data_IF_859022200442
#
_entry.id   IF_859022200442
#
_cell.length_a   1.000
_cell.length_b   1.000
_cell.length_c   1.000
_cell.angle_alpha   90.00
_cell.angle_beta   90.00
_cell.angle_gamma   90.00
#
_symmetry.space_group_name_H-M   'P 1'
#
loop_
_entity.id
_entity.type
_entity.pdbx_description
1 polymer ?
#
# COMPACT_ATOMS: atom_id res chain seq x y z
N UNK A 1 -2.62 -12.65 19.90
CA UNK A 1 -3.13 -12.08 18.96
C UNK A 1 -4.59 -11.52 20.01
N UNK A 2 -4.61 -10.12 19.34
CA UNK A 2 -5.42 -9.11 19.49
C UNK A 2 -6.61 -9.57 18.58
N UNK A 3 -8.36 -9.17 19.02
CA UNK A 3 -9.64 -9.92 17.85
C UNK A 3 -9.49 -8.58 16.95
N UNK A 4 -9.23 -9.69 15.54
CA UNK A 4 -9.52 -9.11 14.14
C UNK A 4 -10.84 -8.33 13.65
N UNK A 5 -10.34 -7.43 14.56
CA UNK A 5 -11.68 -6.43 14.48
C UNK A 5 -12.19 -6.12 13.09
N UNK A 6 -11.13 -5.96 12.04
CA UNK A 6 -11.72 -5.84 10.33
C UNK A 6 -12.34 -6.70 10.14
N UNK A 7 -12.51 -8.38 9.98
CA UNK A 7 -13.27 -9.29 9.88
C UNK A 7 -14.57 -8.55 9.79
N UNK A 8 -15.33 -7.72 10.98
CA UNK A 8 -16.57 -7.34 11.74
C UNK A 8 -16.98 -6.06 10.41
N UNK A 9 -15.71 -5.71 9.48
CA UNK A 9 -15.99 -4.29 8.75
C UNK A 9 -16.56 -4.78 7.31
N UNK A 10 -15.55 -5.68 6.62
CA UNK A 10 -15.20 -6.42 5.55
C UNK A 10 -16.68 -6.59 4.87
N UNK A 11 -17.66 -7.08 5.50
CA UNK A 11 -18.94 -7.63 4.38
C UNK A 11 -19.68 -6.33 4.74
N UNK A 12 -19.92 -4.97 5.51
CA UNK A 12 -20.61 -4.57 5.75
C UNK A 12 -20.16 -3.72 4.63
N UNK A 13 -18.69 -3.06 4.34
CA UNK A 13 -18.28 -2.33 3.64
C UNK A 13 -18.57 -2.37 2.41
N UNK A 14 -18.21 -3.58 2.04
CA UNK A 14 -18.48 -4.15 0.57
C UNK A 14 -19.93 -4.11 0.17
N UNK A 15 -20.70 -4.80 0.80
CA UNK A 15 -22.24 -4.69 0.55
C UNK A 15 -22.93 -3.41 0.48
N UNK A 16 -22.36 -2.99 1.91
CA UNK A 16 -22.94 -1.46 2.17
C UNK A 16 -23.13 -0.50 0.52
N UNK A 17 -21.63 -0.45 0.40
CA UNK A 17 -20.89 0.40 -0.81
C UNK A 17 -21.71 0.15 -2.43
N UNK A 18 -21.94 -1.39 -2.64
CA UNK A 18 -22.46 -2.14 -3.42
C UNK A 18 -24.06 -1.95 -4.01
N UNK A 19 -24.65 -1.42 -2.75
CA UNK A 19 -25.88 -1.19 -2.55
C UNK A 19 -26.21 0.26 -2.75
N UNK A 20 -25.03 1.21 -2.65
CA UNK A 20 -25.18 2.61 -2.69
C UNK A 20 -26.07 2.68 -4.35
N UNK A 21 -25.68 1.72 -5.23
CA UNK A 21 -25.78 2.28 -6.88
C UNK A 21 -25.83 1.11 -7.87
N UNK A 22 -24.62 0.65 -8.10
CA UNK A 22 -25.22 -0.87 -9.19
C UNK A 22 -24.89 -2.10 -8.54
N UNK A 23 -25.56 -2.86 -8.06
CA UNK A 23 -25.38 -3.80 -7.93
C UNK A 23 -24.54 -5.03 -8.49
N UNK A 24 -23.45 -5.02 -8.11
CA UNK A 24 -22.25 -5.87 -9.08
C UNK A 24 -22.53 -7.43 -8.35
N UNK A 25 -22.14 -8.40 -9.30
CA UNK A 25 -22.32 -9.85 -9.11
C UNK A 25 -21.89 -10.13 -7.83
N UNK A 26 -22.22 -11.05 -6.83
CA UNK A 26 -21.36 -11.77 -5.97
C UNK A 26 -20.76 -12.14 -6.02
N UNK A 27 -20.08 -12.91 -6.64
CA UNK A 27 -18.60 -13.31 -7.21
C UNK A 27 -17.57 -12.29 -6.71
N UNK A 28 -17.79 -10.84 -7.26
CA UNK A 28 -16.48 -9.78 -7.57
C UNK A 28 -16.89 -9.35 -5.86
N UNK A 29 -17.99 -9.41 -5.39
CA UNK A 29 -18.03 -8.53 -3.95
C UNK A 29 -16.86 -9.36 -3.34
N UNK A 30 -17.25 -10.78 -3.53
CA UNK A 30 -16.54 -11.70 -2.45
C UNK A 30 -15.11 -12.01 -3.08
N UNK A 31 -15.23 -11.95 -4.26
CA UNK A 31 -13.72 -12.12 -4.39
C UNK A 31 -12.67 -10.85 -3.75
N UNK A 32 -13.12 -9.62 -3.56
CA UNK A 32 -12.73 -8.32 -3.08
C UNK A 32 -12.92 -8.36 -1.40
N UNK A 33 -14.16 -9.30 -1.13
CA UNK A 33 -13.76 -9.54 0.91
C UNK A 33 -12.66 -10.05 0.97
N UNK A 34 -12.59 -11.04 0.09
CA UNK A 34 -11.11 -12.41 0.62
C UNK A 34 -9.90 -11.48 0.16
N UNK A 35 -9.90 -10.94 -0.74
CA UNK A 35 -8.70 -9.78 -1.16
C UNK A 35 -8.44 -8.94 0.29
N UNK A 36 -9.55 -8.08 0.80
CA UNK A 36 -9.41 -7.13 1.83
C UNK A 36 -8.91 -7.95 3.14
N UNK A 37 -9.18 -9.01 3.07
CA UNK A 37 -9.23 -10.01 4.52
C UNK A 37 -7.79 -10.76 4.63
N UNK A 38 -6.81 -10.45 3.23
CA UNK A 38 -6.06 -11.09 3.02
C UNK A 38 -4.93 -10.20 2.79
N UNK A 39 -5.02 -9.07 2.89
CA UNK A 39 -4.39 -7.80 3.16
C UNK A 39 -4.04 -7.44 4.26
N UNK A 40 -5.18 -7.70 4.89
CA UNK A 40 -4.71 -7.60 6.86
C UNK A 40 -3.79 -8.43 7.44
N UNK A 41 -3.94 -9.78 6.17
CA UNK A 41 -3.49 -11.01 7.08
C UNK A 41 -1.82 -10.67 6.63
N UNK A 42 -1.97 -9.96 5.05
CA UNK A 42 -0.17 -10.17 4.83
C UNK A 42 0.60 -9.24 5.57
N UNK A 43 -0.50 -7.95 5.93
CA UNK A 43 0.12 -7.00 7.02
C UNK A 43 0.71 -7.32 8.42
N UNK A 44 -0.32 -8.25 8.71
CA UNK A 44 -0.03 -8.54 10.08
C UNK A 44 1.24 -9.73 10.10
N UNK A 45 0.99 -10.58 8.84
CA UNK A 45 2.26 -11.28 8.88
C UNK A 45 3.59 -10.53 8.54
N UNK A 46 3.58 -10.05 7.71
CA UNK A 46 4.87 -9.36 7.28
C UNK A 46 5.44 -8.30 8.83
N UNK A 47 4.51 -7.74 9.24
CA UNK A 47 4.84 -7.13 10.79
C UNK A 47 5.16 -8.06 11.78
N UNK A 48 4.99 -9.09 12.30
CA UNK A 48 4.89 -10.24 13.04
C UNK A 48 5.97 -10.93 12.77
N UNK A 49 6.00 -11.37 11.78
CA UNK A 49 7.10 -12.38 11.63
C UNK A 49 8.29 -12.24 10.68
N UNK A 50 8.14 -11.32 9.85
CA UNK A 50 9.40 -10.70 9.05
C UNK A 50 9.86 -9.53 9.01
N UNK A 51 9.35 -8.54 9.72
CA UNK A 51 9.91 -6.83 10.11
C UNK A 51 11.37 -7.27 10.52
N UNK A 52 12.19 -8.12 10.71
CA UNK A 52 13.75 -8.45 11.11
C UNK A 52 14.24 -9.19 10.39
N UNK A 53 13.60 -9.71 9.20
CA UNK A 53 14.71 -10.92 8.13
C UNK A 53 15.04 -10.50 7.48
N UNK A 54 16.34 -9.96 7.47
CA UNK A 54 17.35 -9.53 6.34
C UNK A 54 17.46 -10.19 4.89
N UNK A 55 16.79 -11.61 4.92
CA UNK A 55 16.96 -12.72 3.82
C UNK A 55 15.36 -12.24 3.13
N UNK A 56 14.28 -11.96 3.79
CA UNK A 56 13.23 -11.64 3.46
C UNK A 56 13.00 -10.93 1.85
N UNK A 57 13.87 -9.51 1.89
CA UNK A 57 14.40 -9.64 0.63
C UNK A 57 14.65 -9.85 -0.77
N UNK A 58 15.21 -10.81 -0.66
CA UNK A 58 15.81 -11.75 -1.69
C UNK A 58 14.94 -12.50 -1.53
N UNK A 59 14.08 -13.70 -0.81
CA UNK A 59 12.59 -14.11 -0.83
C UNK A 59 11.70 -13.65 -1.89
N UNK A 60 11.20 -12.39 -1.33
CA UNK A 60 10.22 -11.31 -1.98
C UNK A 60 10.86 -11.63 -3.32
N UNK A 61 12.11 -10.99 -3.70
CA UNK A 61 12.76 -10.48 -5.32
C UNK A 61 12.37 -12.18 -6.41
N UNK A 62 12.84 -13.01 -5.35
CA UNK A 62 13.08 -14.49 -6.00
C UNK A 62 11.43 -15.17 -6.32
N UNK A 63 11.03 -15.26 -5.71
CA UNK A 63 9.75 -15.63 -6.00
C UNK A 63 8.69 -14.29 -6.66
N UNK A 64 8.79 -13.18 -7.16
CA UNK A 64 8.66 -12.28 -8.25
C UNK A 64 9.51 -12.21 -9.73
N UNK A 65 11.18 -13.11 -9.34
CA UNK A 65 11.74 -12.99 -10.67
C UNK A 65 11.93 -14.10 -11.66
N UNK A 66 10.33 -14.81 -11.87
CA UNK A 66 10.15 -15.21 -12.94
C UNK A 66 8.72 -15.17 -13.76
N UNK A 67 8.45 -14.67 -14.27
CA UNK A 67 7.30 -14.47 -15.31
C UNK A 67 7.94 -13.44 -16.78
N UNK A 68 9.00 -13.04 -16.54
CA UNK A 68 9.18 -12.41 -17.58
C UNK A 68 10.07 -13.07 -18.81
N UNK A 69 10.05 -14.05 -18.98
CA UNK A 69 10.86 -14.49 -20.25
C UNK A 69 10.33 -16.11 -20.39
N UNK A 70 9.19 -15.82 -21.27
CA UNK A 70 8.48 -17.05 -21.97
C UNK A 70 8.79 -16.02 -23.12
N UNK A 71 9.74 -17.03 -23.81
CA UNK A 71 10.15 -17.41 -25.40
C UNK A 71 10.19 -15.75 -26.07
N UNK A 72 11.36 -15.05 -26.31
CA UNK A 72 11.49 -14.74 -27.71
C UNK A 72 13.14 -15.02 -28.34
N UNK A 73 12.26 -16.18 -29.42
CA UNK A 73 13.96 -16.94 -30.05
C UNK A 73 14.78 -16.11 -30.73
N UNK A 74 14.82 -15.17 -30.78
CA UNK A 74 15.50 -13.89 -31.61
C UNK A 74 16.18 -13.23 -30.71
N UNK A 75 17.16 -13.55 -30.09
CA UNK A 75 18.10 -12.22 -29.46
C UNK A 75 19.79 -13.10 -29.24
N UNK A 76 20.40 -14.30 -30.62
CA UNK A 76 21.49 -14.27 -30.32
C UNK A 76 22.43 -13.37 -31.54
N UNK A 77 23.39 -12.55 -31.03
CA UNK A 77 24.61 -11.28 -31.82
C UNK A 77 23.45 -10.07 -32.02
N UNK A 78 24.04 -9.25 -31.93
CA UNK A 78 25.32 -8.88 -31.81
C UNK A 78 25.67 -7.59 -30.62
N UNK A 79 26.58 -7.31 -30.53
CA UNK A 79 27.90 -6.52 -29.29
C UNK A 79 27.79 -5.21 -29.78
N UNK A 80 27.88 -4.12 -28.73
CA UNK A 80 29.03 -3.28 -28.48
C UNK A 80 28.20 -1.83 -29.20
N UNK A 81 27.81 -0.40 -28.46
CA UNK A 81 28.88 0.07 -27.56
C UNK A 81 28.16 0.97 -26.73
N UNK A 82 28.39 1.17 -25.53
CA UNK A 82 28.91 2.17 -24.43
C UNK A 82 28.85 1.40 -23.37
N UNK A 83 30.26 2.03 -23.01
CA UNK A 83 30.96 1.91 -21.49
C UNK A 83 30.23 2.70 -20.32
N UNK A 84 29.86 1.84 -19.71
CA UNK A 84 30.49 2.27 -17.90
C UNK A 84 29.93 1.86 -16.44
N UNK A 85 31.39 0.92 -15.76
CA UNK A 85 31.02 0.62 -14.86
C UNK A 85 31.23 -1.00 -14.92
N UNK A 86 32.29 -1.22 -14.59
CA UNK A 86 32.48 -2.98 -14.32
C UNK A 86 32.22 -3.43 -13.87
N UNK A 87 30.91 -4.24 -13.99
CA UNK A 87 30.25 -5.73 -12.51
C UNK A 87 31.40 -6.39 -12.77
N UNK A 88 32.21 -6.85 -12.03
CA UNK A 88 32.50 -8.41 -11.97
C UNK A 88 31.34 -9.34 -11.74
N UNK A 89 32.06 -10.03 -12.36
CA UNK A 89 31.24 -11.72 -12.45
C UNK A 89 31.04 -12.14 -11.38
N UNK A 90 30.17 -11.98 -10.39
CA UNK A 90 29.77 -12.80 -9.05
C UNK A 90 29.50 -13.74 -9.64
N UNK A 91 30.78 -14.49 -8.97
CA UNK A 91 30.40 -16.46 -9.14
C UNK A 91 28.97 -16.89 -8.65
N UNK A 92 29.01 -17.64 -9.51
CA UNK A 92 27.73 -18.93 -9.21
C UNK A 92 27.78 -19.50 -8.08
N UNK A 93 27.60 -19.02 -7.14
CA UNK A 93 27.55 -19.59 -5.78
C UNK A 93 26.18 -19.06 -5.22
N UNK A 94 25.03 -20.01 -5.74
CA UNK A 94 23.64 -19.65 -5.48
C UNK A 94 23.17 -20.22 -4.15
N UNK A 95 24.49 -20.61 -3.35
CA UNK A 95 23.61 -20.92 -1.90
C UNK A 95 23.10 -19.35 -1.07
N UNK A 96 21.66 -19.64 -1.38
CA UNK A 96 20.83 -18.61 -0.57
C UNK A 96 21.46 -18.90 0.73
N UNK A 97 21.30 -17.93 1.66
CA UNK A 97 21.14 -18.23 3.08
C UNK A 97 20.30 -18.74 3.78
N UNK A 98 19.11 -19.85 3.92
CA UNK A 98 18.25 -20.29 4.18
C UNK A 98 17.72 -19.98 5.73
N UNK A 99 18.02 -19.05 5.81
CA UNK A 99 17.00 -18.18 7.39
C UNK A 99 15.88 -18.11 7.56
N UNK A 100 15.01 -18.15 6.51
CA UNK A 100 13.84 -18.27 6.09
C UNK A 100 13.31 -19.50 6.16
N UNK A 101 12.14 -19.32 7.42
CA UNK A 101 11.25 -21.10 7.48
C UNK A 101 10.93 -21.72 6.42
N UNK A 102 11.01 -23.22 5.70
CA UNK A 102 10.47 -23.39 4.37
C UNK A 102 8.61 -22.99 4.95
N UNK A 103 8.27 -22.70 6.04
CA UNK A 103 6.55 -21.91 5.78
C UNK A 103 6.28 -20.90 5.47
N UNK A 104 7.62 -19.92 6.27
CA UNK A 104 7.18 -18.72 5.28
C UNK A 104 6.85 -18.57 3.65
N UNK A 105 8.38 -19.27 3.02
CA UNK A 105 8.47 -19.00 2.19
C UNK A 105 6.63 -19.50 1.25
N UNK A 106 6.69 -21.01 1.66
CA UNK A 106 5.45 -21.82 1.52
C UNK A 106 4.32 -20.90 1.25
N UNK A 107 4.23 -19.70 2.75
CA UNK A 107 2.80 -19.21 3.07
C UNK A 107 3.06 -17.87 2.14
N UNK A 108 4.34 -17.17 1.88
CA UNK A 108 4.00 -16.00 0.30
C UNK A 108 3.98 -17.06 -0.90
N UNK A 109 4.55 -17.85 -1.29
CA UNK A 109 3.67 -18.44 -2.66
C UNK A 109 2.57 -19.36 -2.86
N UNK A 110 1.52 -19.07 -1.72
CA UNK A 110 0.57 -19.63 -1.74
C UNK A 110 -0.67 -18.35 -1.75
N UNK A 111 0.25 -16.83 -0.65
CA UNK A 111 -0.28 -15.36 -1.10
C UNK A 111 -0.07 -15.11 -2.99
N UNK A 112 0.74 -15.33 -2.86
CA UNK A 112 1.07 -14.91 -4.67
C UNK A 112 0.19 -15.73 -5.43
N UNK A 113 -0.19 -16.83 -5.54
CA UNK A 113 -0.22 -17.50 -6.69
C UNK A 113 -1.70 -17.62 -6.48
N UNK A 114 -2.73 -17.34 -4.93
CA UNK A 114 -3.75 -17.16 -4.75
C UNK A 114 -4.47 -15.39 -5.27
N UNK A 115 -3.51 -14.49 -5.08
CA UNK A 115 -3.75 -13.38 -5.73
C UNK A 115 -3.47 -12.67 -7.77
N UNK A 116 -2.62 -13.55 -7.80
CA UNK A 116 -2.37 -13.65 -9.05
C UNK A 116 -2.34 -14.38 -10.49
N UNK A 117 -2.77 -15.76 -9.92
CA UNK A 117 -3.26 -17.02 -10.54
C UNK A 117 -4.99 -16.80 -10.18
N UNK A 118 -5.35 -16.03 -9.74
CA UNK A 118 -7.09 -16.12 -9.36
C UNK A 118 -7.59 -16.51 -10.59
N UNK A 119 -8.62 -17.48 -10.88
CA UNK A 119 -9.39 -17.76 -12.40
C UNK A 119 -10.10 -16.56 -12.62
N UNK A 120 -10.80 -15.38 -11.60
CA UNK A 120 -11.66 -14.15 -12.13
C UNK A 120 -10.78 -13.33 -13.20
N UNK A 121 -9.14 -13.68 -13.10
CA UNK A 121 -8.44 -12.33 -13.55
C UNK A 121 -7.47 -12.46 -14.87
N UNK A 122 -7.96 -13.77 -15.04
CA UNK A 122 -7.08 -14.96 -16.17
C UNK A 122 -7.38 -14.34 -18.03
N UNK A 123 -8.55 -13.67 -17.32
CA UNK A 123 -9.23 -13.07 -18.79
C UNK A 123 -8.15 -11.78 -19.37
N UNK A 124 -7.50 -11.11 -18.72
CA UNK A 124 -6.66 -10.26 -18.89
C UNK A 124 -5.21 -10.45 -19.83
N UNK A 125 -5.03 -9.95 -20.61
CA UNK A 125 -3.39 -9.78 -20.87
C UNK A 125 -2.51 -10.09 -20.18
N UNK A 126 -1.20 -10.77 -20.57
CA UNK A 126 -0.26 -10.38 -19.61
C UNK A 126 0.23 -9.67 -19.43
N UNK A 127 0.22 -8.30 -20.44
CA UNK A 127 0.45 -7.08 -19.78
C UNK A 127 -0.01 -6.44 -19.04
N UNK A 128 -1.25 -6.98 -18.60
CA UNK A 128 -2.41 -6.01 -17.64
C UNK A 128 -1.86 -7.36 -16.55
N UNK A 129 -1.93 -8.27 -16.81
CA UNK A 129 -1.39 -8.96 -15.50
C UNK A 129 -0.14 -9.31 -14.95
N UNK A 130 0.88 -8.19 -15.49
CA UNK A 130 1.85 -8.12 -15.26
C UNK A 130 2.03 -7.04 -13.84
N UNK A 131 1.09 -5.68 -13.95
CA UNK A 131 0.99 -4.41 -13.13
C UNK A 131 0.48 -4.58 -12.00
N UNK A 132 -0.20 -5.75 -11.98
CA UNK A 132 -0.87 -5.99 -10.14
C UNK A 132 0.36 -7.19 -9.71
N UNK A 133 0.64 -8.04 -10.28
CA UNK A 133 1.98 -8.80 -10.20
C UNK A 133 3.01 -8.06 -9.52
N UNK A 134 3.47 -6.80 -10.04
CA UNK A 134 4.41 -5.58 -10.10
C UNK A 134 4.29 -4.91 -8.61
N UNK A 135 3.37 -4.60 -8.59
CA UNK A 135 2.59 -3.76 -7.39
C UNK A 135 2.51 -4.88 -6.00
N UNK A 136 1.99 -5.93 -6.51
CA UNK A 136 2.20 -7.01 -5.47
C UNK A 136 3.66 -7.23 -5.00
N UNK A 137 4.56 -7.27 -5.48
CA UNK A 137 5.93 -7.11 -5.10
C UNK A 137 6.62 -5.82 -4.68
N UNK A 138 5.34 -4.70 -4.92
CA UNK A 138 6.38 -3.86 -4.40
C UNK A 138 5.37 -3.53 -3.40
N UNK A 139 4.11 -3.99 -2.79
CA UNK A 139 3.87 -4.14 -1.72
C UNK A 139 4.77 -4.98 -0.19
N UNK A 140 4.94 -6.09 -0.89
CA UNK A 140 5.84 -6.62 0.10
C UNK A 140 7.00 -5.83 0.56
N UNK A 141 7.52 -5.29 -0.66
CA UNK A 141 8.45 -4.81 -0.45
C UNK A 141 8.95 -3.34 0.65
N UNK A 142 7.73 -2.55 0.40
CA UNK A 142 7.52 -1.38 0.93
C UNK A 142 7.28 -1.86 3.19
N UNK A 143 6.90 -3.39 3.13
CA UNK A 143 6.32 -3.48 4.43
C UNK A 143 7.55 -4.01 5.07
N UNK A 144 8.98 -4.34 4.79
CA UNK A 144 9.88 -4.71 5.19
C UNK A 144 10.33 -3.29 5.17
N UNK A 145 10.69 -2.09 4.06
CA UNK A 145 11.29 -1.00 3.90
C UNK A 145 10.68 -0.32 4.98
N UNK A 146 9.06 0.04 5.50
CA UNK A 146 8.45 0.53 6.39
C UNK A 146 9.15 -0.01 8.09
N UNK A 147 8.64 -1.56 8.05
CA UNK A 147 9.43 -2.26 9.41
C UNK A 147 10.99 -1.67 9.57
N UNK A 148 11.97 -1.27 8.59
CA UNK A 148 13.17 -0.92 8.79
C UNK A 148 13.14 0.21 9.70
N UNK A 149 12.40 1.18 8.70
CA UNK A 149 12.23 2.81 9.28
C UNK A 149 11.31 2.88 10.82
N UNK A 150 10.56 2.02 11.09
CA UNK A 150 9.86 1.85 12.24
C UNK A 150 11.12 1.45 13.29
N UNK A 151 11.75 0.32 12.96
CA UNK A 151 12.98 0.24 13.66
C UNK A 151 14.17 0.90 14.16
N UNK A 152 14.07 1.63 13.03
CA UNK A 152 15.20 3.01 13.18
C UNK A 152 14.37 4.22 13.80
N UNK A 153 13.15 4.38 13.87
CA UNK A 153 12.48 5.63 15.07
C UNK A 153 12.54 4.73 16.13
N UNK A 154 11.96 3.84 16.39
CA UNK A 154 12.08 3.05 17.52
C UNK A 154 13.36 3.40 18.01
N UNK A 155 14.88 3.23 17.79
CA UNK A 155 15.92 3.28 18.54
C UNK A 155 16.32 4.78 19.01
N UNK A 156 15.68 6.14 18.38
CA UNK A 156 15.89 7.16 18.02
C UNK A 156 15.04 7.77 19.40
N UNK A 157 13.76 7.34 19.92
CA UNK A 157 12.43 7.72 20.35
C UNK A 157 12.98 7.30 21.71
N UNK A 158 14.22 6.74 21.79
CA UNK A 158 14.25 6.04 23.64
C UNK A 158 13.29 6.63 24.79
N UNK A 159 13.04 5.22 25.71
CA UNK A 159 11.67 5.42 26.27
C UNK A 159 11.68 6.12 27.50
N UNK A 160 12.46 7.88 27.16
CA UNK A 160 12.13 9.06 28.32
C UNK A 160 12.10 10.15 28.08
N UNK A 161 11.95 10.48 26.69
CA UNK A 161 11.98 11.87 25.67
C UNK A 161 11.03 12.88 26.26
N UNK A 162 10.29 13.36 27.00
CA UNK A 162 9.19 14.36 26.85
C UNK A 162 9.00 14.88 25.61
N UNK A 163 9.89 14.84 24.83
CA UNK A 163 9.72 15.53 23.35
C UNK A 163 9.66 15.02 22.52
N UNK A 164 8.59 15.62 21.26
CA UNK A 164 8.55 14.31 19.94
C UNK A 164 9.71 14.20 19.10
N UNK A 165 9.89 12.95 18.86
CA UNK A 165 11.00 12.48 18.71
C UNK A 165 10.86 12.94 17.06
N UNK A 166 11.41 13.97 16.01
CA UNK A 166 11.42 14.10 14.55
C UNK A 166 12.07 13.05 13.93
N UNK A 167 11.35 12.14 13.30
CA UNK A 167 12.31 10.74 12.21
C UNK A 167 13.06 11.84 11.47
N UNK A 168 14.62 10.99 11.44
CA UNK A 168 15.45 11.64 10.55
C UNK A 168 15.52 11.10 9.27
N UNK A 169 14.72 11.17 8.75
CA UNK A 169 13.80 10.86 7.29
C UNK A 169 15.36 11.01 6.01
N UNK A 170 15.36 10.64 5.16
CA UNK A 170 16.68 10.57 4.36
C UNK A 170 15.78 11.16 2.73
N UNK A 171 14.36 11.23 2.90
CA UNK A 171 13.39 11.87 1.87
C UNK A 171 12.26 12.53 2.57
N UNK A 172 11.77 13.65 1.82
CA UNK A 172 10.76 14.68 2.17
C UNK A 172 9.28 13.15 2.15
N UNK A 173 8.91 14.24 3.56
CA UNK A 173 7.17 13.47 3.42
C UNK A 173 6.63 13.14 2.42
N UNK A 174 6.24 14.03 1.37
CA UNK A 174 5.62 13.84 -0.16
C UNK A 174 6.19 12.77 -1.12
N UNK A 175 7.49 12.41 -0.87
CA UNK A 175 8.21 11.23 -1.32
C UNK A 175 7.51 10.12 -0.55
N UNK A 176 7.86 10.27 0.38
CA UNK A 176 7.50 9.05 1.43
C UNK A 176 6.10 8.54 1.62
N UNK A 177 5.09 8.96 1.35
CA UNK A 177 3.48 9.06 1.98
C UNK A 177 3.04 8.48 0.04
N UNK A 178 3.67 9.48 -1.05
CA UNK A 178 3.77 8.90 -2.27
C UNK A 178 4.21 7.41 -2.75
N UNK A 179 5.30 6.56 -1.88
CA UNK A 179 5.71 6.46 -2.23
C UNK A 179 5.61 4.58 -1.26
N UNK A 180 6.75 4.33 -0.51
CA UNK A 180 6.92 3.15 0.36
C UNK A 180 5.94 3.35 0.89
N UNK A 181 4.99 4.72 1.52
CA UNK A 181 4.10 4.54 2.70
C UNK A 181 2.13 4.15 1.72
N UNK A 182 1.96 4.71 0.91
CA UNK A 182 0.84 4.23 0.20
C UNK A 182 0.59 2.94 -0.41
N UNK A 183 2.21 2.51 -1.16
CA UNK A 183 1.87 1.17 -1.40
C UNK A 183 2.09 0.30 -0.81
N UNK A 184 2.15 0.16 0.37
CA UNK A 184 2.01 -0.45 1.93
C UNK A 184 0.65 -0.55 2.49
N UNK A 185 -0.14 -0.06 1.95
CA UNK A 185 -1.42 -0.04 1.96
C UNK A 185 -2.23 -1.22 1.16
N UNK A 186 -2.31 -1.56 0.39
CA UNK A 186 -2.37 -2.76 -0.39
C UNK A 186 -3.31 -2.09 -1.90
N UNK A 187 -3.36 -1.09 -1.64
CA UNK A 187 -4.87 -0.07 -1.85
C UNK A 187 -4.31 -0.11 -3.77
N UNK A 188 -3.13 0.20 -4.23
CA UNK A 188 -2.50 -0.09 -5.99
C UNK A 188 -2.47 -1.29 -6.10
N UNK A 189 -2.27 -2.46 -6.13
CA UNK A 189 -2.56 -4.02 -6.13
C UNK A 189 -3.81 -4.08 -6.80
N UNK A 190 -4.35 -4.04 -5.03
CA UNK A 190 -6.16 -3.91 -5.07
C UNK A 190 -6.81 -3.49 -6.39
N UNK A 191 -6.51 -2.15 -6.61
CA UNK A 191 -6.79 -1.90 -8.11
C UNK A 191 -6.59 -2.34 -9.18
N UNK A 192 -5.54 -2.77 -9.12
CA UNK A 192 -5.04 -3.47 -10.39
C UNK A 192 -5.69 -4.75 -10.57
N UNK A 193 -5.32 -5.38 -9.72
CA UNK A 193 -6.71 -7.08 -9.36
C UNK A 193 -7.85 -6.66 -10.17
N UNK A 194 -8.96 -5.62 -9.64
CA UNK A 194 -10.51 -5.12 -9.68
C UNK A 194 -9.90 -4.98 -11.24
N UNK A 195 -9.43 -4.30 -11.83
CA UNK A 195 -8.96 -3.77 -12.98
C UNK A 195 -8.97 -4.47 -13.82
N UNK A 196 -8.11 -5.98 -13.66
CA UNK A 196 -7.89 -6.75 -14.34
C UNK A 196 -9.07 -7.84 -14.63
N UNK A 197 -9.57 -8.29 -13.24
CA UNK A 197 -11.45 -8.57 -13.42
C UNK A 197 -11.95 -7.90 -14.32
N UNK A 198 -12.03 -6.86 -14.62
CA UNK A 198 -12.74 -5.91 -15.46
C UNK A 198 -13.06 -6.45 -17.05
N UNK A 199 -11.40 -6.91 -17.36
CA UNK A 199 -11.81 -7.30 -18.59
C UNK A 199 -12.71 -7.93 -19.43
N UNK A 200 -12.76 -7.52 -20.41
CA UNK A 200 -14.22 -8.49 -21.30
C UNK A 200 -14.13 -9.81 -21.63
N UNK A 201 -15.21 -10.20 -21.64
CA UNK A 201 -15.33 -11.82 -21.92
C UNK A 201 -14.26 -11.63 -23.21
N UNK A 202 -14.54 -10.61 -24.41
CA UNK A 202 -13.44 -11.07 -25.52
C UNK A 202 -11.61 -10.48 -24.94
N UNK A 203 -11.29 -10.14 -24.36
CA UNK A 203 -9.90 -9.84 -23.76
C UNK A 203 -10.16 -8.45 -24.09
N UNK A 204 -10.77 -7.49 -24.19
CA UNK A 204 -11.08 -6.07 -24.33
C UNK A 204 -10.52 -6.08 -22.81
N UNK A 205 -9.37 -4.87 -23.15
CA UNK A 205 -8.66 -4.30 -21.44
C UNK A 205 -9.36 -2.63 -21.62
N UNK A 206 -9.47 -3.06 -19.52
CA UNK A 206 -10.87 -1.82 -19.17
C UNK A 206 -10.18 -0.54 -19.44
N UNK A 207 -8.92 -0.39 -19.50
CA UNK A 207 -8.58 1.11 -20.03
C UNK A 207 -7.81 0.93 -21.09
N UNK A 208 -8.64 0.77 -22.47
CA UNK A 208 -7.97 1.08 -24.14
C UNK A 208 -7.12 1.83 -24.03
N UNK A 209 -6.90 3.25 -23.42
CA UNK A 209 -6.46 4.28 -24.31
C UNK A 209 -5.18 5.15 -23.29
N UNK A 210 -3.75 5.50 -23.90
CA UNK A 210 -2.97 6.00 -22.92
C UNK A 210 -3.76 7.02 -21.52
N UNK A 211 -4.74 7.56 -22.26
CA UNK A 211 -5.26 8.48 -20.90
C UNK A 211 -6.29 7.93 -20.22
N UNK A 212 -6.69 6.98 -20.85
CA UNK A 212 -7.34 6.01 -19.27
C UNK A 212 -7.13 5.46 -18.44
N UNK A 213 -5.33 4.45 -19.09
CA UNK A 213 -4.48 4.12 -18.06
C UNK A 213 -4.04 5.05 -17.15
N UNK A 214 -3.41 6.40 -17.40
CA UNK A 214 -2.78 7.23 -17.13
C UNK A 214 -3.84 7.73 -16.02
N UNK A 215 -5.11 8.12 -15.83
CA UNK A 215 -6.17 8.62 -15.56
C UNK A 215 -6.68 7.13 -13.98
N UNK A 216 -6.20 6.27 -14.78
CA UNK A 216 -6.62 5.01 -13.57
C UNK A 216 -5.63 5.17 -12.64
N UNK A 217 -4.55 4.67 -12.88
CA UNK A 217 -3.10 4.86 -12.34
C UNK A 217 -2.95 5.75 -10.97
N UNK A 218 -3.47 7.06 -11.18
CA UNK A 218 -3.12 8.39 -11.10
C UNK A 218 -4.73 8.01 -9.91
N UNK A 219 -5.72 7.52 -9.91
CA UNK A 219 -6.80 7.09 -9.39
C UNK A 219 -6.54 6.23 -8.28
N UNK A 220 -5.56 5.11 -8.91
CA UNK A 220 -5.11 4.13 -7.48
C UNK A 220 -4.40 5.22 -6.86
N UNK A 221 -3.11 6.28 -7.44
CA UNK A 221 -2.61 6.40 -6.39
C UNK A 221 -2.91 7.58 -5.33
N UNK A 222 -3.71 8.27 -5.94
CA UNK A 222 -4.45 9.03 -4.63
C UNK A 222 -4.93 8.13 -3.72
N UNK A 223 -5.89 6.93 -3.96
CA UNK A 223 -6.54 6.08 -3.40
C UNK A 223 -5.56 5.97 -2.27
N UNK A 224 -4.89 5.35 -2.35
CA UNK A 224 -3.45 4.48 -1.52
C UNK A 224 -3.10 5.65 -0.71
N UNK A 225 -2.63 6.86 -1.10
CA UNK A 225 -2.06 7.91 -0.21
C UNK A 225 -3.10 8.47 1.03
N UNK A 226 -4.72 8.79 0.43
CA UNK A 226 -5.51 8.96 1.19
C UNK A 226 -5.43 7.91 2.11
N UNK A 227 -5.62 6.62 2.12
CA UNK A 227 -5.64 5.31 3.05
C UNK A 227 -4.58 6.06 4.30
N UNK A 228 -3.11 6.07 3.84
CA UNK A 228 -2.16 6.08 4.58
C UNK A 228 -2.08 7.23 5.29
N UNK A 229 -2.74 8.37 5.06
CA UNK A 229 -2.78 9.51 5.69
C UNK A 229 -4.14 9.44 6.95
N UNK A 230 -5.20 8.43 6.47
CA UNK A 230 -6.10 8.09 7.62
C UNK A 230 -6.16 7.07 8.28
N UNK A 231 -4.94 6.70 7.77
CA UNK A 231 -4.44 5.19 8.45
C UNK A 231 -3.97 5.82 9.90
N UNK A 232 -2.79 6.94 9.57
CA UNK A 232 -2.03 7.45 10.18
C UNK A 232 -2.47 8.74 11.02
N UNK A 233 -3.32 9.07 10.66
CA UNK A 233 -4.41 9.99 11.81
C UNK A 233 -5.27 8.93 13.16
N UNK A 234 -5.59 8.08 12.41
CA UNK A 234 -6.58 6.89 13.55
C UNK A 234 -5.03 6.53 14.12
N UNK A 235 -4.53 5.72 14.19
CA UNK A 235 -3.05 4.29 14.27
C UNK A 235 -2.46 5.41 15.45
N UNK A 236 -2.31 6.89 15.63
CA UNK A 236 -1.67 7.47 16.35
C UNK A 236 -1.17 7.25 18.05
N UNK A 237 -1.88 6.62 18.37
CA UNK A 237 -1.71 6.14 19.81
C UNK A 237 -1.54 4.76 19.95
N UNK A 238 -1.57 4.00 19.01
CA UNK A 238 -0.81 2.75 19.05
C UNK A 238 0.12 2.93 18.01
N UNK A 239 0.45 3.73 16.90
CA UNK A 239 1.81 3.98 16.58
C UNK A 239 2.74 4.38 17.79
N UNK A 240 2.45 5.61 18.41
CA UNK A 240 3.30 6.13 19.59
C UNK A 240 3.59 4.72 20.67
N UNK A 241 2.49 3.91 20.73
CA UNK A 241 2.97 2.53 21.60
C UNK A 241 3.74 1.61 21.06
N UNK A 242 3.69 1.86 20.26
CA UNK A 242 4.44 0.30 19.24
C UNK A 242 5.94 0.99 19.04
N UNK A 243 6.10 2.40 18.98
CA UNK A 243 7.19 2.43 18.18
C UNK A 243 7.62 2.87 16.74
N UNK A 244 6.04 2.33 16.39
CA UNK A 244 5.98 2.61 15.08
C UNK A 244 6.28 3.97 14.42
N UNK A 245 6.41 4.38 12.94
CA UNK A 245 6.60 5.51 12.15
C UNK A 245 5.12 5.84 11.89
N UNK A 246 5.01 7.03 12.52
CA UNK A 246 3.72 7.86 11.71
C UNK A 246 3.97 8.79 10.66
N UNK A 247 2.96 9.76 10.04
CA UNK A 247 3.33 10.64 9.37
C UNK A 247 3.68 11.68 9.96
N UNK A 248 2.87 11.99 11.15
CA UNK A 248 3.16 13.21 12.15
C UNK A 248 4.55 13.27 12.73
N UNK A 249 5.74 12.52 12.59
CA UNK A 249 7.15 12.19 12.73
C UNK A 249 7.91 12.55 11.99
N UNK A 250 7.12 13.17 10.52
CA UNK A 250 7.85 13.95 9.67
C UNK A 250 8.84 14.74 10.12
N UNK A 251 9.74 15.57 9.51
CA UNK A 251 10.12 17.03 9.75
C UNK A 251 9.18 18.19 9.82
N UNK A 252 8.83 18.14 8.28
CA UNK A 252 7.77 18.82 7.39
C UNK A 252 6.60 19.14 8.69
N UNK A 253 6.31 18.24 9.78
CA UNK A 253 5.05 18.72 10.44
C UNK A 253 5.95 19.21 12.17
N UNK A 254 7.00 19.44 11.91
CA UNK A 254 7.54 20.73 13.51
C UNK A 254 6.90 22.01 13.08
N UNK A 255 6.96 22.54 12.22
CA UNK A 255 6.46 24.01 11.65
C UNK A 255 5.36 24.22 11.54
N UNK A 256 4.28 23.78 12.16
CA UNK A 256 2.74 23.71 11.78
C UNK A 256 2.16 24.92 12.00
N UNK A 257 2.72 25.76 12.54
CA UNK A 257 2.52 26.81 13.13
C UNK A 257 2.57 27.54 14.55
N UNK A 258 3.28 26.78 15.69
CA UNK A 258 3.97 27.50 16.65
C UNK A 258 4.74 27.54 17.05
N UNK A 259 5.06 29.59 17.20
CA UNK A 259 6.24 30.16 17.33
C UNK A 259 6.09 30.02 18.81
N UNK A 260 7.62 29.49 19.28
CA UNK A 260 7.29 29.38 20.78
C UNK A 260 7.50 30.09 21.67
N UNK A 261 6.37 30.33 22.42
CA UNK A 261 6.40 31.56 23.33
C UNK A 261 6.74 31.15 24.57
N UNK A 262 8.42 31.41 25.26
CA UNK A 262 8.43 30.95 26.60
C UNK A 262 8.06 30.00 27.24
N UNK A 263 9.45 29.30 27.74
CA UNK A 263 10.17 28.40 28.22
C UNK A 263 9.31 27.23 29.54
N UNK A 264 8.22 27.58 29.78
CA UNK A 264 7.52 27.22 30.84
C UNK A 264 6.01 26.30 30.21
N UNK A 265 5.97 25.50 29.68
CA UNK A 265 4.96 24.61 28.79
C UNK A 265 5.13 23.67 28.78
N UNK A 266 3.93 22.81 30.25
CA UNK A 266 4.29 21.59 30.76
C UNK A 266 3.24 20.58 30.78
N UNK A 267 2.39 20.93 29.87
CA UNK A 267 1.42 19.66 29.17
C UNK A 267 -0.03 20.45 28.06
N UNK A 268 0.19 21.39 28.21
CA UNK A 268 -0.78 21.89 27.43
C UNK A 268 -0.59 22.25 26.00
N UNK A 269 0.77 22.33 26.09
CA UNK A 269 1.43 23.35 24.76
C UNK A 269 1.50 21.79 23.81
N UNK A 270 2.04 20.71 24.08
CA UNK A 270 2.56 19.33 23.41
C UNK A 270 0.85 18.76 22.90
N UNK A 271 -0.33 19.39 23.73
CA UNK A 271 -1.54 18.94 23.03
C UNK A 271 -2.05 19.61 22.01
N UNK A 272 -1.40 20.72 21.99
CA UNK A 272 -2.14 22.07 20.90
C UNK A 272 -1.07 21.72 19.74
N UNK A 273 0.05 21.81 19.84
CA UNK A 273 0.68 21.30 18.73
C UNK A 273 0.88 19.63 18.01
N UNK A 274 -0.06 18.72 19.00
CA UNK A 274 0.00 17.71 18.25
C UNK A 274 -1.48 17.89 17.64
N UNK A 275 -2.75 18.57 18.07
CA UNK A 275 -3.89 18.90 17.45
C UNK A 275 -3.69 19.59 16.06
N UNK A 276 -2.45 21.14 15.76
CA UNK A 276 -1.69 21.10 14.94
C UNK A 276 -1.60 20.15 13.50
N UNK A 277 -0.41 19.56 14.18
CA UNK A 277 -0.21 18.06 13.20
C UNK A 277 -1.49 17.65 12.58
N UNK A 278 -1.85 16.84 13.88
CA UNK A 278 -3.26 16.47 13.41
C UNK A 278 -4.49 17.11 11.88
N UNK A 279 -4.44 18.61 12.57
CA UNK A 279 -5.09 19.20 11.81
C UNK A 279 -4.63 18.95 10.26
N UNK A 280 -2.72 19.37 10.00
CA UNK A 280 -2.33 19.56 9.25
C UNK A 280 -2.25 17.97 8.24
N UNK A 281 -2.36 17.34 9.05
CA UNK A 281 -2.54 15.88 8.15
C UNK A 281 -3.83 15.44 7.24
N UNK A 282 -4.95 16.11 8.66
CA UNK A 282 -6.27 15.71 7.73
C UNK A 282 -6.30 16.71 6.19
N UNK A 283 -5.61 17.91 6.75
CA UNK A 283 -6.15 18.82 5.28
C UNK A 283 -5.35 18.50 4.26
N UNK A 284 -3.84 17.65 4.28
CA UNK A 284 -3.32 16.96 3.36
C UNK A 284 -4.55 16.05 2.61
N UNK A 285 -4.91 14.92 3.88
CA UNK A 285 -5.85 14.20 3.38
C UNK A 285 -7.13 14.86 2.58
N UNK A 286 -7.87 15.49 2.96
CA UNK A 286 -8.90 15.66 1.91
C UNK A 286 -8.08 17.11 1.09
N UNK A 287 -7.81 17.58 1.14
CA UNK A 287 -6.81 17.78 -0.35
C UNK A 287 -6.56 16.49 -1.49
N UNK A 288 -5.99 15.23 -0.96
CA UNK A 288 -5.94 14.26 -1.77
C UNK A 288 -7.18 13.66 -2.26
N UNK A 289 -7.93 13.74 -1.20
CA UNK A 289 -9.61 13.68 -1.72
C UNK A 289 -10.18 14.49 -2.68
N UNK A 290 -10.15 15.66 -2.57
CA UNK A 290 -10.13 16.66 -3.76
C UNK A 290 -9.52 16.41 -5.31
N UNK A 291 -8.59 16.09 -5.16
CA UNK A 291 -7.52 16.03 -6.58
C UNK A 291 -8.63 13.92 -6.72
N UNK A 292 -8.37 13.30 -5.97
CA UNK A 292 -9.46 11.91 -6.32
C UNK A 292 -10.42 12.41 -6.71
N UNK A 293 -11.19 13.34 -6.45
CA UNK A 293 -12.54 13.51 -7.33
C UNK A 293 -12.23 13.97 -9.03
N UNK A 294 -11.83 14.83 -8.60
CA UNK A 294 -11.00 15.42 -9.75
C UNK A 294 -10.96 14.26 -10.76
N UNK A 295 -10.05 13.13 -10.39
CA UNK A 295 -9.21 12.02 -11.35
C UNK A 295 -10.94 11.31 -11.88
N UNK A 296 -11.42 10.77 -10.80
CA UNK A 296 -12.67 10.41 -11.04
C UNK A 296 -13.35 10.94 -11.96
N UNK A 297 -13.97 12.10 -11.78
CA UNK A 297 -15.14 13.15 -13.00
C UNK A 297 -14.33 13.12 -14.23
N UNK A 298 -12.99 12.80 -14.63
CA UNK A 298 -12.42 13.17 -15.87
C UNK A 298 -12.45 11.50 -16.28
N UNK A 299 -11.60 10.42 -15.55
CA UNK A 299 -12.00 9.09 -16.17
C UNK A 299 -13.51 8.75 -15.87
N UNK A 300 -14.46 8.69 -15.18
CA UNK A 300 -15.52 7.95 -15.04
C UNK A 300 -16.57 7.83 -16.77
N UNK A 301 -16.30 9.34 -17.26
CA UNK A 301 -17.09 9.52 -18.36
C UNK A 301 -16.36 8.64 -19.54
N UNK A 302 -15.37 8.13 -19.64
CA UNK A 302 -14.61 7.57 -20.42
C UNK A 302 -14.62 5.94 -20.19
N UNK A 303 -15.27 5.52 -19.40
CA UNK A 303 -15.21 4.10 -18.86
C UNK A 303 -16.80 3.35 -19.41
N UNK A 304 -16.73 1.88 -19.82
CA UNK A 304 -18.36 1.29 -19.83
C UNK A 304 -19.25 1.55 -18.72
N UNK A 305 -20.62 1.36 -18.46
CA UNK A 305 -21.42 0.98 -17.56
C UNK A 305 -20.71 0.32 -16.32
N UNK A 306 -20.35 -1.05 -16.71
CA UNK A 306 -19.50 -2.21 -15.30
C UNK A 306 -18.34 -1.55 -14.82
N UNK A 307 -17.76 -0.94 -16.03
CA UNK A 307 -16.52 -0.54 -14.81
C UNK A 307 -16.93 0.97 -14.43
N UNK A 308 -17.33 1.77 -14.76
CA UNK A 308 -17.97 3.21 -14.02
C UNK A 308 -18.15 2.67 -12.86
N UNK A 309 -19.15 2.05 -12.44
CA UNK A 309 -19.69 1.13 -11.36
C UNK A 309 -18.70 0.19 -10.55
N UNK A 310 -17.78 -0.47 -10.87
CA UNK A 310 -17.12 -0.66 -9.94
C UNK A 310 -15.75 -0.03 -9.82
N UNK A 311 -15.44 1.39 -10.18
CA UNK A 311 -14.85 2.50 -9.51
C UNK A 311 -15.36 3.20 -9.13
N UNK A 312 -16.86 3.32 -9.16
CA UNK A 312 -17.62 3.76 -7.76
C UNK A 312 -17.93 2.85 -6.88
N UNK A 313 -17.78 1.83 -6.15
CA UNK A 313 -17.81 1.02 -5.16
C UNK A 313 -16.71 0.73 -4.62
N UNK A 314 -15.72 0.56 -5.34
CA UNK A 314 -13.77 0.68 -5.01
C UNK A 314 -13.74 1.53 -4.00
N UNK A 315 -13.92 3.23 -4.93
CA UNK A 315 -13.79 4.58 -4.38
C UNK A 315 -14.45 4.94 -2.97
N UNK A 316 -15.74 3.99 -2.83
CA UNK A 316 -16.68 4.47 -1.85
C UNK A 316 -16.30 3.76 -0.36
N UNK A 317 -15.68 2.28 -0.88
CA UNK A 317 -15.20 1.55 0.00
C UNK A 317 -14.09 1.70 0.69
N UNK A 318 -12.72 2.26 0.07
CA UNK A 318 -12.14 2.99 -0.08
C UNK A 318 -11.68 4.08 0.97
N UNK A 319 -12.88 5.14 0.65
CA UNK A 319 -13.17 5.99 1.34
C UNK A 319 -13.26 6.04 2.79
N UNK A 320 -14.59 4.95 2.52
CA UNK A 320 -15.45 4.41 4.06
C UNK A 320 -14.42 3.85 5.32
N UNK A 321 -13.70 2.89 4.54
CA UNK A 321 -12.07 2.58 5.39
C UNK A 321 -11.49 3.61 6.02
N UNK A 322 -10.95 4.33 5.20
CA UNK A 322 -10.74 5.75 5.74
C UNK A 322 -11.48 6.82 6.75
N UNK A 323 -12.27 6.57 6.91
CA UNK A 323 -14.04 7.33 7.81
C UNK A 323 -13.68 6.39 9.04
N UNK A 324 -13.62 5.04 8.70
CA UNK A 324 -13.32 4.08 9.92
C UNK A 324 -12.48 3.93 10.41
N UNK A 325 -11.02 4.21 9.92
CA UNK A 325 -9.47 4.61 10.56
C UNK A 325 -10.03 6.22 11.33
N UNK A 326 -10.11 6.89 10.97
CA UNK A 326 -10.31 8.12 11.64
C UNK A 326 -11.24 8.20 12.86
N UNK A 327 -12.84 7.27 12.92
CA UNK A 327 -13.46 7.31 14.00
C UNK A 327 -13.20 5.87 14.49
N UNK A 328 -12.42 4.99 14.64
CA UNK A 328 -11.89 3.84 15.39
C UNK A 328 -10.58 3.41 14.67
N UNK A 329 -9.72 3.00 15.54
CA UNK A 329 -8.46 1.56 14.76
C UNK A 329 -8.91 0.66 15.10
N UNK A 330 -9.01 -0.07 13.91
CA UNK A 330 -9.36 -1.67 13.62
C UNK A 330 -8.18 -2.16 13.22
N UNK A 331 -7.06 -1.61 13.23
CA UNK A 331 -5.56 -2.93 13.13
C UNK A 331 -5.24 -3.46 14.32
N UNK A 332 -4.21 -5.00 14.00
CA UNK A 332 -4.38 -5.73 15.28
C UNK A 332 -2.95 -4.96 16.00
N UNK A 333 -3.22 -5.17 17.11
CA UNK A 333 -1.93 -4.87 18.15
C UNK A 333 -0.79 -5.80 18.13
N UNK A 334 0.10 -5.45 18.15
CA UNK A 334 1.09 -6.43 18.67
C UNK A 334 1.92 -6.35 19.41
N UNK A 335 1.22 -7.60 20.78
CA UNK A 335 0.97 -7.74 21.87
C UNK A 335 2.05 -8.12 22.38
#
# INVERSE_FOLDING_TARGET
>A
MADDKYLQYIPSTWTGCNNKGIFFEIDLIWDMMVISMLNYQADEFMEAVLGHHGSAKHLIRGLFSKTTLQNDPLSSQESSLLDRGVITPVSSDDDLPDDSTNDEKDTFIRFKEYIINHPSIQKASDISLAHPSEQLEAFLLAHLTHSTDDSRFAQLSGHDSDFPVTFPASRNYWDWVRSISAVHTSCPYSWDWVSCRMTSERGDEPFPTALTKYLSAELGQHLAVMCRMYNSYGSLARDKAEGNLNSMDFPEFEDCGVIPMSSDATEKQTSAELQERRGALMEMAEYGRECLLIVKARLRPLLDEGLRGVLDVFVNVTDLYGQIYIARDIASRMV
#
